data_IF_627156118273
#
_entry.id   IF_627156118273
#
_cell.length_a   1.000
_cell.length_b   1.000
_cell.length_c   1.000
_cell.angle_alpha   90.00
_cell.angle_beta   90.00
_cell.angle_gamma   90.00
#
_symmetry.space_group_name_H-M   'P 1'
#
loop_
_entity.id
_entity.type
_entity.pdbx_description
1 polymer ?
#
# COMPACT_ATOMS: atom_id res chain seq x y z
N UNK A 1 81.60 3.00 44.42
CA UNK A 1 80.60 3.65 43.89
C UNK A 1 80.32 2.24 43.38
N UNK A 2 79.24 1.49 43.96
CA UNK A 2 79.33 0.49 43.33
C UNK A 2 78.01 0.06 42.72
N UNK A 3 77.82 0.04 41.73
CA UNK A 3 76.37 -0.40 40.95
C UNK A 3 75.67 -1.90 40.88
N UNK A 4 74.69 -1.98 41.25
CA UNK A 4 74.05 -2.91 41.83
C UNK A 4 73.02 -3.17 40.05
N UNK A 5 72.85 -3.94 39.56
CA UNK A 5 72.26 -4.77 38.40
C UNK A 5 71.26 -5.65 39.67
N UNK A 6 69.72 -5.30 39.07
CA UNK A 6 68.64 -6.40 39.45
C UNK A 6 68.21 -6.68 38.63
N UNK A 7 68.40 -8.42 38.19
CA UNK A 7 67.89 -8.96 37.28
C UNK A 7 65.88 -8.85 37.83
N UNK A 8 64.99 -8.75 36.76
CA UNK A 8 63.79 -8.99 36.76
C UNK A 8 63.49 -10.50 35.80
N UNK A 9 62.58 -11.07 36.51
CA UNK A 9 62.30 -12.57 35.48
C UNK A 9 60.82 -12.27 35.07
N UNK A 10 60.41 -12.37 33.56
CA UNK A 10 59.34 -12.39 33.41
C UNK A 10 58.30 -13.27 33.84
N UNK A 11 57.38 -13.45 34.24
CA UNK A 11 56.50 -14.41 35.07
C UNK A 11 55.53 -14.26 33.18
N UNK A 12 55.48 -15.51 32.75
CA UNK A 12 54.33 -15.98 31.48
C UNK A 12 53.40 -16.60 32.17
N UNK A 13 52.50 -15.67 31.74
CA UNK A 13 50.52 -15.88 32.61
C UNK A 13 50.19 -16.80 31.22
N UNK A 14 49.75 -18.29 31.36
CA UNK A 14 49.66 -19.07 30.05
C UNK A 14 47.98 -18.59 30.23
N UNK A 15 47.06 -17.63 29.33
CA UNK A 15 45.79 -17.64 29.32
C UNK A 15 45.48 -19.02 28.57
N UNK A 16 44.57 -19.81 29.38
CA UNK A 16 43.67 -21.08 28.27
C UNK A 16 42.57 -20.26 27.79
N UNK A 17 42.84 -19.94 26.67
CA UNK A 17 41.29 -19.71 25.87
C UNK A 17 40.81 -20.76 25.80
N UNK A 18 38.98 -20.93 26.24
CA UNK A 18 38.22 -21.79 25.93
C UNK A 18 37.28 -21.60 25.01
N UNK A 19 37.81 -22.01 23.70
CA UNK A 19 36.70 -22.08 22.74
C UNK A 19 35.34 -22.54 23.17
N UNK A 20 34.23 -21.78 23.72
CA UNK A 20 32.86 -22.02 23.85
C UNK A 20 32.49 -22.17 22.25
N UNK A 21 31.81 -23.57 22.01
CA UNK A 21 31.35 -23.33 20.63
C UNK A 21 29.67 -22.88 21.31
N UNK A 22 29.57 -22.10 20.67
CA UNK A 22 27.94 -21.49 20.99
C UNK A 22 27.20 -21.49 19.56
N UNK A 23 26.13 -22.44 20.11
CA UNK A 23 25.65 -23.25 18.76
C UNK A 23 24.31 -22.22 18.55
N UNK A 24 23.63 -20.99 19.01
CA UNK A 24 22.66 -20.43 18.67
C UNK A 24 23.73 -19.33 17.59
N UNK A 25 24.15 -19.43 16.86
CA UNK A 25 23.56 -18.68 15.06
C UNK A 25 22.60 -18.18 14.64
N UNK A 26 22.33 -16.63 15.15
CA UNK A 26 21.16 -16.21 14.57
C UNK A 26 21.21 -16.66 13.07
N UNK A 27 20.16 -17.28 12.84
CA UNK A 27 19.79 -17.77 11.30
C UNK A 27 19.26 -16.63 10.97
N UNK A 28 20.15 -15.49 9.93
CA UNK A 28 20.03 -14.36 9.60
C UNK A 28 19.09 -14.71 8.19
N UNK A 29 17.32 -14.59 8.50
CA UNK A 29 16.77 -14.74 7.76
C UNK A 29 16.69 -13.39 6.67
N UNK A 30 16.81 -13.57 5.78
CA UNK A 30 16.98 -12.71 4.85
C UNK A 30 15.53 -11.66 5.02
N UNK A 31 16.08 -9.88 5.64
CA UNK A 31 14.45 -9.07 5.68
C UNK A 31 14.64 -8.84 4.21
N UNK A 32 13.83 -9.33 3.56
CA UNK A 32 12.97 -8.89 2.21
C UNK A 32 13.78 -7.44 1.96
N UNK A 33 14.45 -6.81 1.27
CA UNK A 33 14.39 -5.42 1.42
C UNK A 33 12.78 -4.95 0.40
N UNK A 34 12.51 -3.87 1.15
CA UNK A 34 11.45 -3.51 0.26
C UNK A 34 11.45 -3.00 -1.11
N UNK A 35 11.09 -3.50 -2.48
CA UNK A 35 11.13 -3.38 -3.63
C UNK A 35 10.78 -1.86 -3.87
N UNK A 36 11.66 -0.87 -3.83
CA UNK A 36 11.57 0.44 -3.58
C UNK A 36 11.43 0.66 -5.21
N UNK A 37 9.40 0.60 -5.22
CA UNK A 37 9.24 1.52 -6.42
C UNK A 37 9.63 3.08 -6.89
N UNK A 38 9.74 3.23 -8.33
CA UNK A 38 10.22 4.42 -8.51
C UNK A 38 9.02 5.73 -8.50
N UNK A 39 8.88 6.51 -7.73
CA UNK A 39 7.75 7.34 -6.92
C UNK A 39 7.71 8.43 -8.19
N UNK A 40 6.54 8.65 -8.84
CA UNK A 40 5.89 9.36 -9.52
C UNK A 40 5.08 10.67 -8.77
N UNK A 41 5.92 11.72 -8.89
CA UNK A 41 5.71 12.93 -7.95
C UNK A 41 4.14 13.74 -7.95
N UNK A 42 3.43 13.04 -9.31
CA UNK A 42 2.08 13.18 -9.53
C UNK A 42 1.20 12.72 -8.59
N UNK A 43 1.72 11.59 -7.74
CA UNK A 43 1.09 11.33 -6.78
C UNK A 43 1.05 10.92 -5.38
N UNK A 44 0.47 10.78 -4.57
CA UNK A 44 0.25 11.43 -3.11
C UNK A 44 1.25 9.92 -2.85
N UNK A 45 1.77 9.80 -1.46
CA UNK A 45 2.66 8.88 -1.06
C UNK A 45 1.85 7.12 -0.87
N UNK A 46 2.42 6.25 -1.32
CA UNK A 46 1.27 4.98 -0.82
C UNK A 46 2.04 4.16 0.24
N UNK A 47 1.06 4.61 1.56
CA UNK A 47 1.12 3.82 2.67
C UNK A 47 0.58 2.70 3.09
N UNK A 48 -0.17 2.04 2.17
CA UNK A 48 -0.80 0.50 2.56
C UNK A 48 0.27 -0.33 2.36
N UNK A 49 0.56 -1.23 3.97
CA UNK A 49 1.39 -2.53 3.80
C UNK A 49 0.98 -3.64 4.04
N UNK A 50 1.57 -4.46 3.39
CA UNK A 50 1.20 -6.24 2.99
C UNK A 50 1.88 -6.62 2.91
N UNK A 51 1.57 -7.88 3.50
CA UNK A 51 2.41 -9.31 3.09
C UNK A 51 1.91 -10.31 1.96
N UNK A 52 1.14 -10.02 1.49
CA UNK A 52 0.58 -10.52 0.03
C UNK A 52 1.45 -10.26 -1.14
N UNK A 53 1.55 -11.36 -1.87
CA UNK A 53 2.54 -10.87 -3.27
C UNK A 53 1.57 -10.03 -4.00
N UNK A 54 2.03 -8.68 -4.67
CA UNK A 54 1.47 -8.10 -5.56
C UNK A 54 1.07 -8.35 -6.68
N UNK A 55 -0.43 -8.41 -7.36
CA UNK A 55 0.29 -8.37 -9.14
C UNK A 55 -1.12 -6.99 -9.15
N UNK A 56 -0.79 -6.59 -10.41
CA UNK A 56 -1.79 -6.06 -11.07
C UNK A 56 -2.80 -6.77 -11.72
N UNK A 57 -4.10 -6.53 -11.11
CA UNK A 57 -5.30 -7.68 -11.98
C UNK A 57 -5.94 -6.60 -12.68
N UNK A 58 -6.15 -7.09 -14.66
CA UNK A 58 -6.92 -6.57 -14.95
C UNK A 58 -8.50 -7.11 -14.64
N UNK A 59 -9.38 -6.05 -14.02
CA UNK A 59 -10.44 -6.59 -13.67
C UNK A 59 -11.55 -5.47 -13.58
N UNK A 60 -13.32 -5.56 -14.11
CA UNK A 60 -13.80 -4.36 -13.94
C UNK A 60 -14.72 -4.87 -13.04
N UNK A 61 -15.21 -5.85 -12.09
CA UNK A 61 -15.62 -6.65 -11.16
C UNK A 61 -15.11 -6.06 -10.10
N UNK A 62 -14.26 -6.17 -9.56
CA UNK A 62 -13.43 -5.56 -8.32
C UNK A 62 -14.04 -4.06 -7.95
N UNK A 63 -13.84 -3.57 -8.73
CA UNK A 63 -14.70 -2.10 -9.22
C UNK A 63 -16.08 -2.01 -8.74
N UNK A 64 -16.93 -2.98 -9.97
CA UNK A 64 -18.20 -2.02 -9.76
C UNK A 64 -19.08 -2.85 -8.41
N UNK A 65 -18.60 -4.14 -8.05
CA UNK A 65 -18.95 -4.79 -6.74
C UNK A 65 -18.84 -3.54 -5.96
N UNK A 66 -17.63 -3.29 -5.43
CA UNK A 66 -17.34 -2.00 -4.62
C UNK A 66 -18.10 -0.81 -4.57
N UNK A 67 -18.42 0.10 -5.81
CA UNK A 67 -18.58 0.97 -5.92
C UNK A 67 -19.63 0.82 -7.20
N UNK A 68 -21.03 0.39 -6.93
CA UNK A 68 -22.23 -0.22 -7.73
C UNK A 68 -22.18 1.21 -9.08
N UNK A 69 -21.90 2.51 -8.43
CA UNK A 69 -22.40 3.50 -9.54
C UNK A 69 -21.08 4.21 -9.97
N UNK A 70 -20.29 3.44 -10.44
CA UNK A 70 -18.86 3.49 -11.46
C UNK A 70 -19.29 2.77 -12.41
N UNK A 71 -19.93 1.92 -12.78
CA UNK A 71 -20.00 1.69 -14.22
C UNK A 71 -18.68 1.35 -15.00
N UNK A 72 -17.34 0.60 -14.30
CA UNK A 72 -16.85 0.78 -14.76
C UNK A 72 -16.76 0.02 -16.27
N UNK A 73 -15.38 0.22 -17.53
CA UNK A 73 -16.09 -1.00 -18.84
C UNK A 73 -14.45 -1.68 -18.51
N UNK A 74 -13.36 -0.84 -18.30
CA UNK A 74 -11.71 -1.54 -18.17
C UNK A 74 -11.24 -1.30 -16.65
N UNK A 75 -10.03 -1.56 -16.70
CA UNK A 75 -8.79 -1.00 -15.69
C UNK A 75 -8.84 -2.07 -15.00
N UNK A 76 -7.49 -1.30 -14.06
CA UNK A 76 -6.35 -2.09 -13.55
C UNK A 76 -5.93 -2.13 -12.18
N UNK A 77 -6.38 -3.01 -11.44
CA UNK A 77 -6.53 -2.73 -9.81
C UNK A 77 -5.75 -3.72 -9.07
N UNK A 78 -5.05 -3.19 -7.81
CA UNK A 78 -4.32 -4.17 -7.15
C UNK A 78 -4.88 -4.66 -5.52
N UNK A 79 -5.44 -5.76 -5.20
CA UNK A 79 -5.83 -5.52 -3.89
C UNK A 79 -4.94 -6.74 -3.38
N UNK A 80 -5.19 -5.69 -1.68
CA UNK A 80 -4.37 -7.02 -0.76
C UNK A 80 -5.05 -6.78 0.91
N UNK A 81 -4.60 -7.74 1.37
CA UNK A 81 -5.07 -7.37 3.43
C UNK A 81 -3.93 -6.61 3.59
N UNK A 82 -4.20 -5.69 4.71
CA UNK A 82 -3.26 -5.36 5.22
C UNK A 82 -2.28 -6.21 5.88
N UNK A 83 -0.84 -5.52 6.52
CA UNK A 83 -0.46 -6.62 7.08
C UNK A 83 -0.81 -7.15 8.29
N UNK A 84 -0.87 -8.13 9.13
CA UNK A 84 -1.27 -8.43 10.22
C UNK A 84 -0.18 -7.56 11.01
N UNK A 85 -0.81 -6.97 12.66
CA UNK A 85 0.38 -6.51 13.29
C UNK A 85 0.64 -8.13 13.77
N UNK A 86 1.75 -8.15 14.75
CA UNK A 86 2.46 -8.94 15.39
C UNK A 86 1.56 -9.72 16.66
N UNK A 87 0.91 -8.80 16.99
CA UNK A 87 0.12 -9.22 18.37
C UNK A 87 -1.55 -9.35 18.46
N UNK A 88 -1.96 -9.32 17.22
CA UNK A 88 -3.40 -8.97 16.53
C UNK A 88 -3.84 -11.05 16.64
N UNK A 89 -4.86 -11.20 17.44
CA UNK A 89 -5.07 -12.39 16.98
C UNK A 89 -5.88 -12.45 15.91
N UNK A 90 -6.16 -13.21 14.97
CA UNK A 90 -6.98 -13.16 14.02
C UNK A 90 -8.36 -12.90 13.74
N UNK A 91 -8.41 -11.86 13.18
CA UNK A 91 -10.03 -11.38 13.44
C UNK A 91 -10.89 -12.29 12.10
N UNK A 92 -12.17 -12.43 12.31
CA UNK A 92 -12.90 -13.07 11.25
C UNK A 92 -12.52 -11.96 10.12
N UNK A 93 -12.90 -11.16 10.74
CA UNK A 93 -13.27 -9.89 9.77
C UNK A 93 -11.74 -9.28 8.91
N UNK A 94 -11.01 -9.53 8.09
CA UNK A 94 -9.69 -9.02 7.85
C UNK A 94 -10.13 -7.89 6.88
N UNK A 95 -9.10 -6.94 6.74
CA UNK A 95 -9.23 -5.69 6.19
C UNK A 95 -8.66 -6.10 5.47
N UNK A 96 -9.11 -5.51 4.16
CA UNK A 96 -8.16 -4.77 2.53
C UNK A 96 -8.40 -3.82 2.54
N UNK A 97 -7.05 -3.30 1.27
CA UNK A 97 -7.01 -1.93 0.80
C UNK A 97 -7.29 -2.91 -1.02
N UNK A 98 -7.64 -1.18 -1.70
CA UNK A 98 -8.04 -1.52 -2.94
C UNK A 98 -7.17 -0.07 -3.35
N UNK A 99 -6.30 -0.47 -4.60
CA UNK A 99 -5.88 0.75 -5.55
C UNK A 99 -6.00 0.27 -6.96
N UNK A 100 -7.24 1.64 -7.39
CA UNK A 100 -6.55 1.13 -9.29
C UNK A 100 -6.93 2.29 -10.16
N UNK A 101 -6.69 1.90 -10.83
CA UNK A 101 -7.25 2.87 -12.20
C UNK A 101 -8.88 2.39 -13.40
N UNK A 102 -9.49 2.84 -13.40
CA UNK A 102 -10.45 2.50 -14.07
C UNK A 102 -11.02 3.31 -15.01
N UNK A 103 -11.41 2.40 -15.97
CA UNK A 103 -12.70 3.34 -17.59
C UNK A 103 -13.06 3.39 -17.16
N UNK A 104 -14.36 4.93 -17.11
CA UNK A 104 -16.08 4.74 -16.89
C UNK A 104 -16.29 5.40 -18.10
N UNK A 105 -18.06 5.40 -18.28
CA UNK A 105 -18.45 6.06 -18.72
C UNK A 105 -18.83 8.09 -18.53
N UNK A 106 -18.68 8.81 -19.44
CA UNK A 106 -18.96 10.13 -19.22
C UNK A 106 -20.17 10.48 -18.35
N UNK A 107 -21.20 10.01 -18.41
CA UNK A 107 -22.24 9.72 -17.31
C UNK A 107 -21.59 9.47 -15.94
N UNK A 108 -21.06 8.80 -15.70
CA UNK A 108 -20.43 8.65 -14.42
C UNK A 108 -19.60 9.64 -14.15
N UNK A 109 -18.38 10.58 -14.69
CA UNK A 109 -17.51 11.59 -15.07
C UNK A 109 -18.06 12.62 -14.33
N UNK A 110 -19.70 13.11 -15.66
CA UNK A 110 -20.26 14.09 -14.53
C UNK A 110 -20.79 14.30 -13.92
N UNK A 111 -21.22 13.08 -13.13
CA UNK A 111 -21.75 12.81 -11.78
C UNK A 111 -21.01 13.21 -10.54
N UNK A 112 -19.55 12.94 -10.77
CA UNK A 112 -18.20 13.03 -10.23
C UNK A 112 -17.49 14.78 -9.86
N UNK A 113 -18.18 15.44 -11.29
CA UNK A 113 -17.25 16.61 -11.31
C UNK A 113 -18.52 18.04 -11.33
N UNK A 114 -19.55 17.70 -11.22
CA UNK A 114 -20.42 18.81 -11.38
C UNK A 114 -20.95 19.59 -9.98
N UNK A 115 -20.41 19.35 -8.76
CA UNK A 115 -20.42 19.88 -7.83
C UNK A 115 -19.08 20.05 -6.69
N UNK A 116 -18.07 18.77 -7.11
CA UNK A 116 -17.05 18.94 -5.77
C UNK A 116 -15.63 18.53 -6.61
N UNK A 117 -14.77 19.52 -6.99
CA UNK A 117 -13.33 19.72 -7.56
C UNK A 117 -12.70 19.76 -5.71
N UNK A 118 -12.18 18.97 -5.39
CA UNK A 118 -11.05 18.16 -4.21
C UNK A 118 -9.87 19.19 -4.68
N UNK A 119 -9.76 19.74 -3.16
CA UNK A 119 -8.49 20.84 -3.05
C UNK A 119 -7.29 20.14 -3.19
N UNK A 120 -7.14 18.61 -3.33
CA UNK A 120 -5.42 17.89 -3.24
C UNK A 120 -5.22 18.41 -4.58
N UNK A 121 -3.56 18.98 -4.53
CA UNK A 121 -2.83 19.12 -5.72
C UNK A 121 -2.32 17.44 -6.15
N UNK A 122 -2.19 16.79 -5.19
CA UNK A 122 -1.58 15.78 -5.67
C UNK A 122 -2.66 14.69 -6.17
N UNK A 123 -2.48 13.53 -7.17
CA UNK A 123 -3.33 12.55 -7.33
C UNK A 123 -2.69 11.36 -5.71
N UNK A 124 -4.29 10.36 -5.72
CA UNK A 124 -4.33 9.71 -5.02
C UNK A 124 -2.93 8.54 -4.99
N UNK A 125 -2.80 8.40 -3.68
CA UNK A 125 -1.40 7.36 -3.58
C UNK A 125 -1.82 5.72 -3.33
N UNK A 126 -1.77 5.53 -5.02
CA UNK A 126 -2.12 4.17 -5.43
C UNK A 126 -0.71 3.89 -5.60
N UNK A 127 -1.00 2.07 -5.66
CA UNK A 127 0.38 1.36 -5.73
C UNK A 127 1.18 1.99 -7.22
N UNK A 128 2.28 1.54 -6.88
CA UNK A 128 3.53 2.44 -8.24
C UNK A 128 3.61 1.56 -9.68
N UNK A 129 3.26 -0.04 -9.33
CA UNK A 129 2.65 -0.55 -10.51
C UNK A 129 1.55 -0.30 -11.28
N UNK A 130 0.61 1.17 -11.13
CA UNK A 130 -0.68 0.99 -11.50
C UNK A 130 -0.19 2.30 -11.94
N UNK A 131 1.26 3.34 -11.71
CA UNK A 131 1.19 4.37 -12.65
C UNK A 131 1.13 4.61 -14.00
N UNK A 132 1.33 3.24 -14.58
CA UNK A 132 1.37 3.23 -16.18
C UNK A 132 0.03 3.48 -16.59
N UNK A 133 -1.15 2.71 -15.86
CA UNK A 133 -2.22 3.34 -16.02
C UNK A 133 -2.56 4.39 -15.89
N UNK A 134 -2.12 5.72 -15.41
CA UNK A 134 -2.57 6.98 -15.60
C UNK A 134 -1.87 7.98 -16.29
N UNK A 135 -2.01 8.09 -17.95
CA UNK A 135 -1.45 8.48 -18.66
C UNK A 135 -0.70 9.70 -17.83
N UNK A 136 0.23 10.67 -18.54
CA UNK A 136 0.60 11.80 -18.11
C UNK A 136 0.11 12.83 -18.85
N UNK A 137 -1.02 12.23 -20.04
CA UNK A 137 -1.82 13.55 -20.60
C UNK A 137 -2.83 13.20 -20.62
N UNK A 138 -3.17 12.67 -19.59
CA UNK A 138 -4.18 13.10 -19.23
C UNK A 138 -4.53 14.16 -18.16
N UNK A 139 -5.26 14.66 -17.73
CA UNK A 139 -5.56 16.09 -16.75
C UNK A 139 -6.62 15.44 -15.64
N UNK A 140 -5.86 14.59 -14.31
CA UNK A 140 -7.06 14.61 -13.30
C UNK A 140 -7.19 15.61 -12.76
N UNK A 141 -8.29 15.38 -11.98
CA UNK A 141 -8.77 15.94 -11.20
C UNK A 141 -9.27 15.47 -9.60
N UNK A 142 -8.66 15.62 -8.42
CA UNK A 142 -8.96 14.98 -7.00
C UNK A 142 -10.66 15.37 -7.08
N UNK A 143 -11.42 14.13 -6.58
CA UNK A 143 -12.78 14.53 -5.57
C UNK A 143 -12.78 14.21 -4.30
N UNK A 144 -13.93 14.82 -3.73
CA UNK A 144 -14.06 14.87 -2.09
C UNK A 144 -14.33 13.82 -1.86
N UNK A 145 -13.13 12.51 -1.31
CA UNK A 145 -14.29 11.36 -0.97
C UNK A 145 -15.65 11.01 -0.40
N UNK A 146 -16.50 11.80 0.40
CA UNK A 146 -17.20 11.88 0.95
C UNK A 146 -18.32 12.03 -0.11
N UNK A 147 -18.01 12.47 -1.19
CA UNK A 147 -19.14 13.06 -2.41
C UNK A 147 -18.72 11.44 -3.40
N UNK A 148 -17.59 11.43 -3.43
CA UNK A 148 -17.35 10.08 -4.16
C UNK A 148 -18.35 8.45 -3.68
N UNK A 149 -18.15 8.27 -2.05
CA UNK A 149 -18.74 7.52 -1.78
C UNK A 149 -19.94 7.49 -2.01
N UNK A 150 -20.57 8.71 -1.79
CA UNK A 150 -22.27 9.16 -2.00
C UNK A 150 -22.42 8.57 -3.43
N UNK A 151 -21.45 9.20 -4.19
CA UNK A 151 -22.20 9.10 -6.07
C UNK A 151 -22.18 7.56 -6.13
N UNK A 152 -21.21 7.32 -5.81
CA UNK A 152 -20.73 5.57 -6.03
C UNK A 152 -21.40 4.79 -5.97
N UNK A 153 -21.97 4.96 -4.70
CA UNK A 153 -22.86 4.17 -3.76
C UNK A 153 -22.08 3.10 -2.66
N UNK A 154 -21.07 3.34 -2.41
CA UNK A 154 -20.32 2.32 -1.37
C UNK A 154 -20.75 2.52 -0.09
N UNK A 155 -20.39 1.38 0.46
CA UNK A 155 -21.14 0.76 1.40
C UNK A 155 -20.19 0.79 3.31
N UNK A 156 -19.73 1.33 3.29
CA UNK A 156 -18.59 1.11 4.85
C UNK A 156 -19.00 0.06 5.48
N UNK A 157 -20.61 0.06 5.56
CA UNK A 157 -20.95 -1.08 6.72
C UNK A 157 -21.37 -2.33 6.05
N UNK A 158 -22.02 -2.63 4.76
CA UNK A 158 -22.00 -3.59 4.52
C UNK A 158 -21.35 -5.03 4.68
N UNK A 159 -20.77 -5.05 5.88
CA UNK A 159 -19.76 -5.97 6.23
C UNK A 159 -20.24 -7.88 5.97
N UNK A 160 -21.86 -7.61 5.77
CA UNK A 160 -22.56 -8.77 5.40
C UNK A 160 -22.49 -9.06 3.92
N UNK A 161 -22.31 -8.39 3.34
CA UNK A 161 -22.04 -8.63 1.37
C UNK A 161 -20.99 -9.52 1.27
N UNK A 162 -21.36 -10.23 -0.20
CA UNK A 162 -20.00 -11.02 -0.26
C UNK A 162 -18.95 -10.70 -0.80
N UNK A 163 -18.88 -9.39 -1.01
CA UNK A 163 -17.83 -8.36 -1.17
C UNK A 163 -17.38 -7.80 -0.09
N UNK A 164 -17.93 -7.58 0.84
CA UNK A 164 -17.44 -6.74 1.72
C UNK A 164 -18.00 -5.50 2.18
N UNK A 165 -17.02 -4.28 3.12
CA UNK A 165 -17.54 -3.28 2.89
C UNK A 165 -16.69 -2.60 2.19
N UNK A 166 -16.59 -1.12 1.65
CA UNK A 166 -15.71 -0.39 0.99
C UNK A 166 -15.92 1.16 1.56
N UNK A 167 -14.64 1.75 1.58
CA UNK A 167 -15.24 3.31 1.78
C UNK A 167 -13.85 3.68 0.63
N UNK A 168 -13.84 4.47 0.22
CA UNK A 168 -13.28 5.78 -0.95
C UNK A 168 -12.47 6.61 0.26
N UNK A 169 -11.01 6.69 0.36
CA UNK A 169 -10.37 7.06 1.10
C UNK A 169 -9.74 8.61 0.06
N UNK A 170 -9.44 8.22 -1.64
CA UNK A 170 -8.57 9.62 -2.16
C UNK A 170 -9.14 8.63 -3.42
N UNK A 171 -9.75 9.73 -3.94
CA UNK A 171 -10.46 9.63 -5.45
C UNK A 171 -9.94 10.79 -6.80
N UNK A 172 -9.96 10.19 -7.83
CA UNK A 172 -9.72 11.56 -9.31
C UNK A 172 -10.18 11.22 -10.53
N UNK A 173 -10.77 12.06 -11.03
CA UNK A 173 -11.48 11.88 -12.02
C UNK A 173 -10.91 12.46 -13.57
N UNK A 174 -10.50 12.17 -14.75
CA UNK A 174 -9.86 13.23 -16.08
C UNK A 174 -10.96 12.84 -16.56
N UNK A 175 -11.80 14.08 -17.42
CA UNK A 175 -12.75 14.35 -18.42
C UNK A 175 -12.07 13.80 -19.36
N UNK A 176 -10.93 14.03 -19.74
CA UNK A 176 -10.11 14.41 -20.62
C UNK A 176 -9.92 12.54 -21.25
N UNK A 177 -10.01 11.54 -20.44
CA UNK A 177 -9.55 10.18 -20.97
C UNK A 177 -10.49 9.28 -20.32
N UNK A 178 -11.54 9.67 -19.63
CA UNK A 178 -12.64 8.97 -19.09
C UNK A 178 -12.14 7.76 -18.10
N UNK A 179 -10.57 8.48 -17.12
CA UNK A 179 -10.69 7.62 -16.09
C UNK A 179 -10.47 7.95 -14.95
N UNK A 180 -10.58 6.76 -14.17
CA UNK A 180 -10.50 7.32 -12.79
C UNK A 180 -9.67 6.79 -11.95
N UNK A 181 -9.23 7.29 -10.74
CA UNK A 181 -7.78 6.84 -9.75
C UNK A 181 -8.70 6.62 -8.32
N UNK A 182 -8.77 5.35 -8.18
CA UNK A 182 -9.06 4.91 -6.32
C UNK A 182 -7.68 4.21 -5.76
N UNK A 183 -8.04 5.33 -4.83
CA UNK A 183 -7.70 4.34 -3.04
C UNK A 183 -8.41 4.44 -1.83
N UNK A 184 -8.57 2.97 -1.56
CA UNK A 184 -9.78 2.83 -0.55
C UNK A 184 -9.51 1.73 -0.04
N UNK A 185 -10.28 1.65 1.45
CA UNK A 185 -9.87 0.56 2.12
C UNK A 185 -11.41 -0.10 2.60
N UNK A 186 -11.44 -1.22 3.26
CA UNK A 186 -12.88 -2.44 3.47
C UNK A 186 -12.45 -3.35 4.39
N UNK A 187 -13.56 -4.05 4.45
CA UNK A 187 -13.86 -5.41 5.52
C UNK A 187 -13.78 -6.22 4.34
N UNK A 188 -13.64 -8.13 4.63
CA UNK A 188 -14.10 -9.15 4.01
C UNK A 188 -13.88 -8.91 2.99
N UNK A 189 -12.90 -8.80 2.56
CA UNK A 189 -12.38 -8.86 0.66
C UNK A 189 -12.04 -10.25 0.24
#
# INVERSE_FOLDING_TARGET
>A
MISTRRLALPVLVAVALAAGCNPFTPRNTPTATPTQYPQDPRFAEFTYETDDELKVQERVDSFNERMPGLGATGGHVITAHFRDGADRQPTPDRQFWLTGVAEVPDTTITMLVDDNVGGSSLLPGIHPLLYKYAPEECTFTTVDPAVANKVLGTDPEAIYSDWGSFEIREFAVSTQCNLIIVAGDGLNA
#
